data_IF_675913448004
#
_entry.id   IF_675913448004
#
_cell.length_a   1.000
_cell.length_b   1.000
_cell.length_c   1.000
_cell.angle_alpha   90.00
_cell.angle_beta   90.00
_cell.angle_gamma   90.00
#
_symmetry.space_group_name_H-M   'P 1'
#
loop_
_entity.id
_entity.type
_entity.pdbx_description
1 polymer ?
#
# COMPACT_ATOMS: atom_id res chain seq x y z
N UNK A 1 21.29 -10.36 12.46
CA UNK A 1 20.61 -10.69 11.59
C UNK A 1 20.30 -9.17 11.28
N UNK A 2 20.75 -8.27 9.81
CA UNK A 2 21.36 -7.52 10.08
C UNK A 2 19.70 -6.66 9.01
N UNK A 3 19.00 -6.26 9.52
CA UNK A 3 17.47 -5.54 9.04
C UNK A 3 17.99 -4.35 8.34
N UNK A 4 17.66 -4.79 6.47
CA UNK A 4 18.20 -3.85 5.85
C UNK A 4 17.48 -2.53 5.61
N UNK A 5 18.66 -1.47 5.75
CA UNK A 5 17.78 -0.28 6.00
C UNK A 5 16.68 0.11 5.14
N UNK A 6 15.20 -0.40 5.39
CA UNK A 6 14.35 0.07 4.35
C UNK A 6 14.14 1.55 4.12
N UNK A 7 14.91 2.27 3.00
CA UNK A 7 14.42 3.11 2.46
C UNK A 7 13.24 3.26 2.51
N UNK A 8 12.36 3.52 2.98
CA UNK A 8 10.33 3.89 2.33
C UNK A 8 10.46 5.38 1.57
N UNK A 9 10.39 5.97 1.03
CA UNK A 9 9.31 7.63 0.69
C UNK A 9 9.00 7.93 1.85
N UNK A 10 9.92 8.81 2.93
CA UNK A 10 9.54 9.36 4.20
C UNK A 10 7.94 9.92 4.04
N UNK A 11 7.41 10.49 3.21
CA UNK A 11 5.98 10.52 2.74
C UNK A 11 5.23 9.30 3.23
N UNK A 12 5.24 7.84 3.10
CA UNK A 12 4.82 6.79 3.78
C UNK A 12 4.82 6.52 4.88
N UNK A 13 5.66 6.89 5.53
CA UNK A 13 6.36 6.67 6.77
C UNK A 13 5.48 8.09 7.92
N UNK A 14 4.83 9.34 7.15
CA UNK A 14 4.49 10.10 7.63
C UNK A 14 2.76 9.79 7.75
N UNK A 15 2.55 9.74 6.72
CA UNK A 15 0.85 9.19 6.37
C UNK A 15 0.41 8.10 6.97
N UNK A 16 1.30 7.40 7.63
CA UNK A 16 0.90 6.02 8.09
C UNK A 16 0.30 6.41 9.71
N UNK A 17 1.35 7.20 10.13
CA UNK A 17 0.88 7.59 11.95
C UNK A 17 -0.02 8.71 12.12
N UNK A 18 -0.28 9.65 10.48
CA UNK A 18 -1.31 10.37 10.51
C UNK A 18 -2.60 9.93 10.45
N UNK A 19 -2.53 8.83 9.85
CA UNK A 19 -4.18 7.90 9.75
C UNK A 19 -4.39 7.50 11.59
N UNK A 20 -3.47 7.06 11.96
CA UNK A 20 -3.14 6.38 13.13
C UNK A 20 -3.46 7.38 14.12
N UNK A 21 -2.82 8.59 14.13
CA UNK A 21 -3.44 9.14 15.22
C UNK A 21 -5.15 9.90 15.00
N UNK A 22 -5.25 10.52 13.81
CA UNK A 22 -6.37 10.94 13.31
C UNK A 22 -7.51 10.00 13.78
N UNK A 23 -7.44 8.59 13.36
CA UNK A 23 -8.07 7.29 13.92
C UNK A 23 -8.25 6.99 15.41
N UNK A 24 -7.51 7.53 16.07
CA UNK A 24 -7.44 7.19 17.78
C UNK A 24 -8.00 7.85 18.45
N UNK A 25 -7.95 9.59 17.83
CA UNK A 25 -8.41 10.94 18.27
C UNK A 25 -9.23 10.96 18.15
N UNK A 26 -10.49 10.61 17.07
CA UNK A 26 -11.76 10.59 16.83
C UNK A 26 -12.12 9.45 18.26
N UNK A 27 -11.58 8.27 18.22
CA UNK A 27 -11.55 7.52 19.14
C UNK A 27 -11.71 7.81 20.69
N UNK A 28 -10.68 8.81 20.59
CA UNK A 28 -10.91 9.26 22.28
C UNK A 28 -12.36 10.22 22.60
N UNK A 29 -12.19 10.99 21.31
CA UNK A 29 -13.30 11.96 21.47
C UNK A 29 -14.67 11.52 21.39
N UNK A 30 -15.08 10.06 20.20
CA UNK A 30 -16.23 9.50 20.84
C UNK A 30 -16.36 8.59 22.08
N UNK A 31 -15.45 8.54 22.80
CA UNK A 31 -15.21 7.76 24.50
C UNK A 31 -15.55 8.52 25.43
N UNK A 32 -15.20 10.24 25.22
CA UNK A 32 -15.45 11.26 25.93
C UNK A 32 -16.91 11.71 26.28
N UNK A 33 -18.00 11.35 25.14
CA UNK A 33 -19.07 11.34 25.32
C UNK A 33 -19.66 12.61 24.38
N UNK A 34 -18.12 13.15 23.15
CA UNK A 34 -19.04 14.26 22.30
C UNK A 34 -19.74 13.40 21.45
N UNK A 35 -20.76 14.47 21.15
CA UNK A 35 -22.06 13.73 20.07
C UNK A 35 -21.63 14.05 18.66
N UNK A 36 -20.46 13.71 17.66
CA UNK A 36 -20.19 13.67 16.78
C UNK A 36 -21.48 13.34 16.11
N UNK A 37 -21.53 13.97 14.81
CA UNK A 37 -22.23 13.24 13.38
C UNK A 37 -22.52 12.43 13.33
N UNK A 38 -23.63 11.65 13.50
CA UNK A 38 -23.52 9.83 13.00
C UNK A 38 -22.93 9.47 11.87
N UNK A 39 -22.99 10.50 10.60
CA UNK A 39 -21.87 10.12 9.67
C UNK A 39 -20.59 9.72 10.12
N UNK A 40 -19.55 10.65 10.92
CA UNK A 40 -18.76 10.57 11.29
C UNK A 40 -18.11 9.29 12.42
N UNK A 41 -19.18 9.15 12.88
CA UNK A 41 -19.28 8.15 13.95
C UNK A 41 -18.78 6.75 13.48
N UNK A 42 -19.89 6.86 12.67
CA UNK A 42 -19.96 4.92 12.08
C UNK A 42 -18.61 5.03 10.57
N UNK A 43 -18.80 5.64 10.20
CA UNK A 43 -18.10 5.82 8.44
C UNK A 43 -16.60 6.22 8.41
N UNK A 44 -16.01 7.09 9.12
CA UNK A 44 -15.05 7.27 9.29
C UNK A 44 -13.90 6.17 9.65
N UNK A 45 -14.14 5.28 10.76
CA UNK A 45 -13.29 4.49 10.96
C UNK A 45 -13.24 3.60 9.47
N UNK A 46 -14.53 3.14 9.11
CA UNK A 46 -14.43 2.36 7.87
C UNK A 46 -13.60 3.24 6.59
N UNK A 47 -13.83 3.64 6.34
CA UNK A 47 -13.06 4.55 5.34
C UNK A 47 -11.57 4.83 5.53
N UNK A 48 -11.24 5.00 6.63
CA UNK A 48 -9.72 4.76 7.38
C UNK A 48 -9.07 3.46 7.41
N UNK A 49 -9.93 2.70 7.24
CA UNK A 49 -9.59 1.25 7.44
C UNK A 49 -8.77 0.49 6.42
N UNK A 50 -8.90 0.78 5.42
CA UNK A 50 -8.44 0.38 4.01
C UNK A 50 -7.33 1.15 3.85
N UNK A 51 -7.10 2.39 4.23
CA UNK A 51 -5.42 2.68 3.71
C UNK A 51 -4.75 2.40 4.54
N UNK A 52 -4.91 2.34 5.86
CA UNK A 52 -4.34 1.79 7.24
C UNK A 52 -3.97 0.02 6.55
N UNK A 53 -4.44 -0.72 6.13
CA UNK A 53 -4.30 -1.93 6.02
C UNK A 53 -3.54 -1.85 5.25
N UNK A 54 -3.89 -1.22 3.73
CA UNK A 54 -2.86 -1.09 2.30
C UNK A 54 -1.16 -0.72 2.27
N UNK A 55 -1.24 0.64 3.16
CA UNK A 55 -0.31 0.44 4.03
C UNK A 55 0.56 -0.51 4.75
N UNK A 56 -0.19 -0.84 5.42
CA UNK A 56 0.73 -2.00 6.36
C UNK A 56 1.12 -3.43 5.52
N UNK A 57 0.18 -3.54 4.77
CA UNK A 57 0.27 -4.77 3.67
C UNK A 57 1.68 -4.32 2.78
N UNK A 58 1.60 -3.20 2.53
CA UNK A 58 2.71 -2.41 1.61
C UNK A 58 3.91 -2.69 1.97
N UNK A 59 4.13 -2.24 3.29
CA UNK A 59 5.49 -1.84 4.17
C UNK A 59 5.74 -3.51 4.85
N UNK A 60 5.01 -4.10 4.81
CA UNK A 60 5.09 -5.74 4.89
C UNK A 60 6.05 -6.65 3.65
N UNK A 61 5.59 -6.25 2.87
CA UNK A 61 5.83 -6.85 1.67
C UNK A 61 7.01 -6.46 1.10
N UNK A 62 7.40 -5.24 1.23
CA UNK A 62 8.94 -4.15 0.90
C UNK A 62 9.84 -4.88 2.04
N UNK A 63 9.28 -5.46 3.21
CA UNK A 63 10.23 -5.94 4.15
C UNK A 63 10.85 -7.21 4.54
N UNK A 64 9.32 -8.25 3.50
CA UNK A 64 9.93 -9.43 3.13
C UNK A 64 10.52 -9.29 1.63
N UNK A 65 10.15 -8.94 0.63
CA UNK A 65 11.27 -9.13 -0.13
C UNK A 65 12.17 -8.72 -0.36
N UNK A 66 12.80 -7.46 0.60
CA UNK A 66 13.93 -6.58 0.82
C UNK A 66 14.42 -6.01 -0.19
N UNK A 67 13.13 -5.42 -1.29
CA UNK A 67 12.71 -4.35 -2.49
C UNK A 67 12.00 -3.57 -2.32
N UNK A 68 12.45 -1.92 -2.20
CA UNK A 68 11.90 -0.69 -1.91
C UNK A 68 11.07 -0.41 -2.85
N UNK A 69 11.00 -0.91 -4.26
CA UNK A 69 10.39 -0.74 -5.50
C UNK A 69 9.29 -1.58 -5.68
N UNK A 70 9.00 -2.17 -4.70
CA UNK A 70 7.75 -3.19 -4.86
C UNK A 70 6.62 -2.65 -4.59
N UNK A 71 5.77 -2.23 -5.75
CA UNK A 71 4.26 -1.43 -5.39
C UNK A 71 3.10 -2.98 -5.45
N UNK A 72 2.27 -2.75 -4.58
CA UNK A 72 1.00 -3.75 -4.18
C UNK A 72 0.03 -3.80 -5.81
N UNK A 73 -0.05 -5.11 -6.66
CA UNK A 73 -0.02 -5.10 -7.67
C UNK A 73 -1.71 -4.70 -7.74
N UNK A 74 -2.54 -3.89 -8.56
CA UNK A 74 -3.83 -3.21 -8.40
C UNK A 74 -4.71 -5.11 -8.50
N UNK A 75 -4.22 -5.89 -8.50
CA UNK A 75 -5.17 -6.82 -8.66
C UNK A 75 -5.25 -7.82 -6.88
N UNK A 76 -4.22 -7.56 -6.02
CA UNK A 76 -3.94 -7.70 -4.56
C UNK A 76 -5.01 -6.71 -4.08
N UNK A 77 -4.50 -5.42 -4.00
CA UNK A 77 -5.60 -4.73 -3.84
C UNK A 77 -6.94 -4.81 -3.97
N UNK A 78 -7.40 -4.48 -5.05
CA UNK A 78 -9.16 -5.51 -5.10
C UNK A 78 -8.98 -6.55 -4.36
N UNK A 79 -8.44 -7.64 -4.33
CA UNK A 79 -8.42 -8.98 -3.83
C UNK A 79 -9.16 -8.41 -2.25
N UNK A 80 -7.78 -7.55 -1.73
CA UNK A 80 -7.96 -7.62 0.12
C UNK A 80 -8.98 -6.57 0.65
N UNK A 81 -9.54 -5.53 -0.38
CA UNK A 81 -10.83 -5.37 -0.12
C UNK A 81 -12.13 -5.59 -0.51
N UNK A 82 -11.87 -6.77 -1.26
CA UNK A 82 -13.34 -7.59 -1.51
C UNK A 82 -13.30 -8.35 -0.14
N UNK A 83 -12.58 -8.76 0.22
CA UNK A 83 -12.02 -9.99 1.49
C UNK A 83 -12.49 -9.31 2.78
N UNK A 84 -12.23 -8.34 2.56
CA UNK A 84 -12.33 -7.17 3.71
C UNK A 84 -13.73 -6.54 3.72
N UNK A 85 -14.74 -6.40 2.56
CA UNK A 85 -15.78 -5.93 2.14
C UNK A 85 -16.57 -7.19 2.77
N UNK A 86 -16.38 -8.52 2.12
CA UNK A 86 -17.30 -10.00 2.75
C UNK A 86 -16.49 -10.03 4.41
N UNK A 87 -16.08 -9.37 4.94
CA UNK A 87 -15.35 -9.98 6.32
C UNK A 87 -16.15 -8.93 7.42
N UNK A 88 -16.06 -7.90 7.33
CA UNK A 88 -16.85 -6.87 7.97
C UNK A 88 -18.44 -7.18 7.56
N UNK A 89 -19.05 -7.20 6.26
CA UNK A 89 -20.18 -7.28 5.86
C UNK A 89 -20.43 -8.49 6.24
N UNK A 90 -20.20 -9.90 6.18
CA UNK A 90 -20.76 -10.77 6.41
C UNK A 90 -20.84 -11.69 7.75
N UNK A 91 -19.21 -11.28 7.92
CA UNK A 91 -18.72 -12.16 9.00
C UNK A 91 -19.23 -11.49 10.31
N UNK A 92 -18.82 -10.15 10.49
CA UNK A 92 -19.01 -9.46 11.85
C UNK A 92 -20.01 -9.44 11.82
N UNK A 93 -21.14 -9.35 11.52
CA UNK A 93 -22.16 -9.18 12.25
C UNK A 93 -23.19 -10.70 12.33
N UNK A 94 -22.21 -11.69 12.23
CA UNK A 94 -22.89 -12.78 12.91
C UNK A 94 -22.18 -12.89 14.26
N UNK A 95 -21.05 -12.27 14.88
CA UNK A 95 -20.48 -12.51 15.86
C UNK A 95 -20.68 -11.27 17.18
N UNK A 96 -21.39 -9.81 16.50
CA UNK A 96 -21.66 -8.45 17.02
C UNK A 96 -22.77 -8.04 16.50
N UNK A 97 -24.06 -8.09 17.27
CA UNK A 97 -25.28 -7.40 16.56
C UNK A 97 -25.03 -6.08 16.67
N UNK A 98 -24.14 -5.19 16.34
CA UNK A 98 -24.34 -3.71 16.45
C UNK A 98 -23.22 -3.29 15.26
N UNK A 99 -23.36 -4.52 14.31
CA UNK A 99 -22.74 -4.18 12.68
C UNK A 99 -23.93 -4.16 11.93
N UNK A 100 -24.02 -3.32 11.54
CA UNK A 100 -25.48 -3.53 10.28
C UNK A 100 -24.43 -3.93 8.64
N UNK A 101 -25.13 -4.62 8.11
CA UNK A 101 -24.77 -4.81 6.61
C UNK A 101 -24.88 -3.85 5.99
N UNK A 102 -24.19 -2.66 6.04
CA UNK A 102 -24.20 -1.69 4.79
C UNK A 102 -24.05 -1.53 3.96
N UNK A 103 -23.99 -1.35 2.60
CA UNK A 103 -23.76 -1.44 1.32
C UNK A 103 -22.71 -0.20 1.40
N UNK A 104 -23.04 0.69 2.20
CA UNK A 104 -22.07 2.25 2.52
C UNK A 104 -20.59 1.87 3.03
N UNK A 105 -20.57 0.63 3.72
CA UNK A 105 -19.51 0.38 3.85
C UNK A 105 -18.34 0.08 2.92
N UNK A 106 -19.21 -1.00 2.48
CA UNK A 106 -18.29 -1.01 1.21
C UNK A 106 -17.71 -0.40 0.43
N UNK A 107 -18.78 0.78 -0.30
CA UNK A 107 -18.08 2.25 -1.03
C UNK A 107 -16.84 2.53 -0.48
N UNK A 108 -16.91 2.94 1.11
CA UNK A 108 -15.80 3.86 2.04
C UNK A 108 -14.84 2.70 1.57
N UNK A 109 -14.86 1.29 1.53
CA UNK A 109 -13.69 0.34 1.58
C UNK A 109 -12.90 0.83 0.13
N UNK A 110 -13.79 0.71 -1.33
CA UNK A 110 -13.02 1.03 -2.24
C UNK A 110 -13.06 2.75 -2.16
N UNK A 111 -13.27 3.55 -1.61
CA UNK A 111 -12.93 5.06 -1.47
C UNK A 111 -11.51 4.91 -0.88
N UNK A 112 -11.11 4.34 0.23
CA UNK A 112 -9.67 3.97 0.94
C UNK A 112 -9.43 3.44 -0.34
N UNK A 113 -9.24 2.13 -0.60
CA UNK A 113 -8.66 1.81 -1.49
C UNK A 113 -7.86 2.83 -2.80
N UNK A 114 -9.07 3.55 -3.15
CA UNK A 114 -8.94 4.61 -4.44
C UNK A 114 -7.62 5.72 -3.96
N UNK A 115 -8.04 6.05 -2.27
CA UNK A 115 -6.68 7.02 -1.87
C UNK A 115 -5.67 6.36 -1.60
N UNK A 116 -5.59 5.16 -1.85
CA UNK A 116 -4.37 4.59 -1.20
C UNK A 116 -3.07 4.36 -2.85
N UNK A 117 -4.24 4.32 -3.72
CA UNK A 117 -3.81 3.66 -4.39
C UNK A 117 -2.59 5.55 -5.55
N UNK A 118 -4.06 7.00 -5.15
CA UNK A 118 -3.35 7.71 -5.91
C UNK A 118 -2.09 8.39 -5.08
N UNK A 119 -2.06 8.05 -3.92
CA UNK A 119 -1.05 8.31 -2.84
C UNK A 119 -0.01 7.28 -3.30
N UNK A 120 0.18 6.31 -3.78
CA UNK A 120 1.21 5.34 -4.16
C UNK A 120 1.43 6.08 -5.68
N UNK A 121 0.72 5.96 -6.83
CA UNK A 121 0.84 6.87 -7.71
C UNK A 121 2.15 8.24 -8.03
N UNK A 122 1.52 8.86 -6.90
CA UNK A 122 2.27 10.37 -6.80
C UNK A 122 3.52 9.99 -5.91
N UNK A 123 3.67 9.28 -5.08
CA UNK A 123 5.06 8.78 -4.66
C UNK A 123 5.99 8.65 -5.88
N UNK A 124 5.52 7.38 -6.68
CA UNK A 124 6.70 6.88 -7.61
C UNK A 124 7.29 8.11 -8.88
N UNK A 125 6.11 8.79 -8.97
CA UNK A 125 6.59 9.81 -9.87
C UNK A 125 7.72 10.76 -9.02
N UNK A 126 8.14 10.85 -7.97
CA UNK A 126 8.39 11.84 -6.81
C UNK A 126 10.11 10.90 -7.05
N UNK A 127 10.23 9.62 -7.36
CA UNK A 127 10.94 9.01 -6.82
C UNK A 127 12.20 8.89 -7.79
N UNK A 128 11.71 8.87 -9.72
CA UNK A 128 12.02 9.00 -11.01
C UNK A 128 12.45 10.14 -10.67
N UNK A 129 11.75 11.74 -10.47
CA UNK A 129 12.28 13.00 -10.77
C UNK A 129 13.70 12.94 -9.59
N UNK A 130 13.45 12.47 -8.14
CA UNK A 130 15.03 12.73 -7.92
C UNK A 130 15.76 12.09 -8.11
N UNK A 131 15.84 10.62 -8.78
CA UNK A 131 16.83 10.18 -9.66
C UNK A 131 17.57 10.59 -10.73
N UNK A 132 16.77 11.24 -11.54
CA UNK A 132 16.70 12.37 -12.84
C UNK A 132 17.97 13.37 -12.28
N UNK A 133 17.34 13.83 -11.09
CA UNK A 133 17.99 14.87 -10.69
C UNK A 133 19.53 15.17 -10.04
N UNK A 134 19.55 13.51 -9.30
CA UNK A 134 21.06 13.30 -9.09
C UNK A 134 22.07 12.73 -10.34
N UNK A 135 21.44 12.09 -11.20
CA UNK A 135 22.28 11.67 -12.62
C UNK A 135 22.34 13.42 -13.15
N UNK A 136 21.76 14.13 -13.26
CA UNK A 136 22.01 15.45 -13.90
C UNK A 136 22.91 16.46 -13.11
N UNK A 137 23.54 15.96 -11.71
CA UNK A 137 24.70 16.61 -10.87
C UNK A 137 25.64 15.93 -11.49
N UNK A 138 25.92 14.46 -11.32
CA UNK A 138 27.10 13.73 -11.30
C UNK A 138 27.67 13.46 -13.13
N UNK A 139 27.28 15.08 -13.57
CA UNK A 139 27.67 15.17 -15.58
C UNK A 139 28.12 14.10 -15.91
N UNK A 140 27.76 14.85 -17.60
CA UNK A 140 28.25 14.83 -18.74
C UNK A 140 28.84 13.43 -18.84
N UNK A 141 28.01 12.32 -19.19
CA UNK A 141 28.70 11.10 -19.97
C UNK A 141 27.43 10.28 -20.67
N UNK A 142 27.11 10.45 -21.22
CA UNK A 142 25.94 9.62 -22.25
C UNK A 142 26.04 8.40 -22.52
N UNK A 143 26.05 7.32 -21.86
CA UNK A 143 26.23 5.77 -22.02
C UNK A 143 25.59 5.30 -20.32
N UNK A 144 24.26 5.14 -20.23
CA UNK A 144 23.17 4.26 -19.87
C UNK A 144 21.98 3.71 -20.39
N UNK A 145 22.07 3.00 -21.18
CA UNK A 145 20.79 2.62 -21.88
C UNK A 145 19.94 2.02 -20.65
N UNK A 146 18.76 2.05 -20.68
CA UNK A 146 17.29 1.84 -19.80
C UNK A 146 17.73 -0.09 -20.47
N UNK A 147 17.66 -0.79 -20.05
CA UNK A 147 17.06 -2.41 -20.54
C UNK A 147 17.46 -3.46 -19.44
N UNK A 148 16.21 -3.97 -18.62
CA UNK A 148 16.47 -5.54 -18.62
C UNK A 148 14.61 -5.31 -18.89
N UNK A 149 14.20 -6.25 -20.19
CA UNK A 149 13.50 -7.15 -20.51
C UNK A 149 13.12 -8.06 -20.01
N UNK A 150 12.29 -8.56 -19.35
CA UNK A 150 11.83 -10.36 -18.89
C UNK A 150 12.52 -11.49 -20.45
N UNK A 151 12.81 -10.71 -21.71
CA UNK A 151 12.82 -11.90 -22.71
C UNK A 151 14.27 -12.63 -22.96
N UNK A 152 15.10 -12.02 -21.83
CA UNK A 152 16.35 -12.48 -21.97
C UNK A 152 16.38 -13.61 -21.04
N UNK A 153 15.84 -13.66 -19.85
CA UNK A 153 16.11 -14.78 -18.91
C UNK A 153 15.48 -16.05 -19.11
N UNK A 154 14.69 -16.10 -20.46
CA UNK A 154 14.29 -17.27 -21.31
C UNK A 154 15.09 -17.85 -22.42
N UNK A 155 15.91 -17.52 -22.90
CA UNK A 155 17.03 -18.22 -23.60
C UNK A 155 18.04 -18.74 -23.32
N UNK A 156 18.66 -18.37 -21.99
CA UNK A 156 19.66 -18.72 -21.10
C UNK A 156 19.87 -19.95 -20.77
N UNK A 157 18.19 -20.98 -20.48
CA UNK A 157 18.91 -22.08 -20.03
C UNK A 157 18.24 -23.27 -20.47
N UNK A 158 19.16 -23.39 -22.23
CA UNK A 158 19.03 -24.63 -22.94
C UNK A 158 20.19 -25.08 -23.15
N UNK A 159 21.31 -24.24 -22.86
CA UNK A 159 22.58 -24.68 -23.67
C UNK A 159 23.54 -25.27 -22.66
N UNK A 160 23.33 -25.68 -21.67
CA UNK A 160 24.20 -25.76 -20.30
C UNK A 160 24.06 -27.55 -20.00
N UNK A 161 23.64 -28.62 -20.78
CA UNK A 161 23.32 -29.91 -21.30
C UNK A 161 24.16 -30.58 -21.88
N UNK A 162 25.41 -30.35 -22.77
CA UNK A 162 26.16 -30.81 -23.53
C UNK A 162 27.06 -30.03 -23.46
N UNK A 163 28.45 -31.17 -23.35
CA UNK A 163 29.92 -30.65 -23.81
C UNK A 163 30.55 -30.82 -22.18
N UNK A 164 31.44 -31.68 -21.45
CA UNK A 164 32.58 -32.55 -22.38
C UNK A 164 32.53 -33.90 -21.64
N UNK A 165 32.74 -35.28 -21.88
CA UNK A 165 33.61 -36.79 -21.55
C UNK A 165 34.86 -36.26 -22.47
#
# INVERSE_FOLDING_TARGET
MAIPKLNLPALTVFYFPAFVTLGTLVYILQNAGVRLHPLIHNYLNDLLCMPIVLFTCQYVLRKLKSDNRIEIPLRLVVLLTIGYALFFEYYLPQVQDRYTADYIDVILYFTGAVFFYFVERKMNSKTESMGVCELKTLGHNPKVKPKLTFEELSSSKSESNFIIE
#
